data_IF_615327803118
#
_entry.id   IF_615327803118
#
_cell.length_a   1.000
_cell.length_b   1.000
_cell.length_c   1.000
_cell.angle_alpha   90.00
_cell.angle_beta   90.00
_cell.angle_gamma   90.00
#
_symmetry.space_group_name_H-M   'P 1'
#
loop_
_entity.id
_entity.type
_entity.pdbx_description
1 polymer ?
#
# COMPACT_ATOMS: atom_id res chain seq x y z
N UNK A 1 -25.43 5.24 30.37
CA UNK A 1 -24.91 6.36 28.99
C UNK A 1 -24.80 6.01 28.01
N UNK A 2 -25.68 6.03 27.11
CA UNK A 2 -25.62 5.70 25.68
C UNK A 2 -24.38 6.13 24.88
N UNK A 3 -23.39 5.53 24.90
CA UNK A 3 -21.71 6.33 24.04
C UNK A 3 -22.09 5.76 22.97
N UNK A 4 -22.04 5.78 22.11
CA UNK A 4 -22.02 5.80 20.38
C UNK A 4 -20.36 6.08 20.31
N UNK A 5 -19.06 5.14 19.62
CA UNK A 5 -18.36 5.28 19.35
C UNK A 5 -18.21 5.28 17.92
N UNK A 6 -17.27 6.40 17.11
CA UNK A 6 -17.38 5.96 15.84
C UNK A 6 -15.59 6.02 15.40
N UNK A 7 -15.15 5.30 15.03
CA UNK A 7 -13.56 5.23 14.65
C UNK A 7 -13.73 5.56 13.32
N UNK A 8 -12.22 6.82 12.85
CA UNK A 8 -11.62 6.79 11.23
C UNK A 8 -10.58 6.12 11.13
N UNK A 9 -10.37 5.52 10.50
CA UNK A 9 -8.65 5.26 10.33
C UNK A 9 -8.71 5.79 8.35
N UNK A 10 -7.20 6.04 8.48
CA UNK A 10 -6.52 6.69 6.69
C UNK A 10 -5.55 5.34 6.63
N UNK A 11 -5.63 5.34 5.29
CA UNK A 11 -4.80 3.96 4.46
C UNK A 11 -4.39 4.66 3.21
N UNK A 12 -2.66 4.46 3.14
CA UNK A 12 -2.46 4.95 1.96
C UNK A 12 -2.21 3.96 0.71
N UNK A 13 -2.55 3.75 -0.57
CA UNK A 13 -2.47 2.74 -1.05
C UNK A 13 -1.72 3.28 -2.47
N UNK A 14 -0.57 2.59 -2.74
CA UNK A 14 0.05 3.29 -3.92
C UNK A 14 0.74 2.25 -4.68
N UNK A 15 1.53 2.45 -5.70
CA UNK A 15 2.25 1.91 -6.41
C UNK A 15 3.63 2.40 -6.79
N UNK A 16 4.87 2.12 -7.12
CA UNK A 16 5.85 2.34 -7.73
C UNK A 16 6.15 1.31 -9.57
N UNK A 17 6.45 1.83 -10.28
CA UNK A 17 6.83 1.57 -11.60
C UNK A 17 7.14 2.19 -12.39
N UNK A 18 8.49 0.94 -12.76
CA UNK A 18 10.12 1.63 -13.43
C UNK A 18 10.21 1.04 -14.58
N UNK A 19 10.41 1.27 -15.45
CA UNK A 19 10.67 0.72 -17.05
C UNK A 19 12.34 0.23 -16.67
N UNK A 20 12.59 -1.18 -17.04
CA UNK A 20 13.48 -2.09 -17.51
C UNK A 20 14.31 -1.52 -18.27
N UNK A 21 15.83 -1.63 -18.56
CA UNK A 21 16.91 -1.55 -19.26
C UNK A 21 16.27 -2.24 -20.24
N UNK A 22 16.52 -3.84 -19.83
CA UNK A 22 16.04 -4.80 -21.16
C UNK A 22 14.78 -5.26 -20.90
N UNK A 23 13.91 -6.04 -21.63
CA UNK A 23 12.94 -6.59 -21.20
C UNK A 23 13.04 -8.08 -20.40
N UNK A 24 12.50 -8.83 -19.31
CA UNK A 24 12.60 -10.23 -19.34
C UNK A 24 12.68 -11.25 -20.72
N UNK A 25 13.26 -12.33 -20.33
CA UNK A 25 12.87 -13.42 -21.34
C UNK A 25 11.38 -13.63 -21.85
N UNK A 26 10.76 -13.17 -20.57
CA UNK A 26 9.18 -13.48 -21.00
C UNK A 26 8.72 -12.57 -21.54
N UNK A 27 9.59 -11.36 -21.53
CA UNK A 27 9.28 -10.08 -22.44
C UNK A 27 8.31 -8.87 -21.44
N UNK A 28 8.61 -8.94 -19.94
CA UNK A 28 8.11 -7.93 -19.23
C UNK A 28 9.21 -7.37 -19.68
N UNK A 29 7.97 -5.61 -19.39
CA UNK A 29 9.09 -4.13 -19.56
C UNK A 29 9.17 -3.53 -18.15
N UNK A 30 8.28 -3.71 -17.58
CA UNK A 30 8.34 -2.74 -16.22
C UNK A 30 8.94 -3.86 -15.19
N UNK A 31 9.60 -3.45 -14.07
CA UNK A 31 9.36 -3.92 -12.59
C UNK A 31 8.41 -2.80 -11.85
N UNK A 32 7.53 -3.35 -11.04
CA UNK A 32 6.70 -2.85 -10.42
C UNK A 32 6.86 -3.33 -8.66
N UNK A 33 6.15 -2.03 -7.43
CA UNK A 33 5.99 -2.51 -6.82
C UNK A 33 4.25 -2.22 -5.94
N UNK A 34 3.32 -2.48 -5.06
CA UNK A 34 2.64 -1.96 -4.79
C UNK A 34 2.43 -2.58 -3.39
N UNK A 35 1.75 -0.94 -2.50
CA UNK A 35 1.79 -1.54 -1.37
C UNK A 35 0.57 -0.89 -0.36
N UNK A 36 0.45 -1.13 0.54
CA UNK A 36 -0.60 -0.73 1.55
C UNK A 36 -0.24 -0.52 3.12
N UNK A 37 -0.49 0.75 3.26
CA UNK A 37 0.67 1.46 4.70
C UNK A 37 -0.41 2.37 5.47
N UNK A 38 0.07 2.74 6.52
CA UNK A 38 -0.31 3.84 7.28
C UNK A 38 0.71 5.40 6.84
N UNK A 39 -0.53 6.61 6.92
CA UNK A 39 0.25 7.58 6.33
C UNK A 39 1.64 8.14 7.51
N UNK A 40 2.08 8.73 7.18
CA UNK A 40 3.35 9.36 8.09
C UNK A 40 4.21 7.81 8.58
N UNK A 41 4.10 6.50 8.06
CA UNK A 41 4.73 5.26 9.18
C UNK A 41 3.96 5.06 10.15
N UNK A 42 2.77 5.31 10.38
CA UNK A 42 1.91 4.87 11.49
C UNK A 42 1.89 3.25 11.12
N UNK A 43 1.65 2.64 12.23
CA UNK A 43 1.59 0.93 12.19
C UNK A 43 0.16 0.85 12.45
N UNK A 44 -0.28 0.32 10.88
CA UNK A 44 -1.49 -0.19 10.83
C UNK A 44 -1.75 -1.57 11.28
N UNK A 45 -0.44 -2.92 11.92
CA UNK A 45 -0.67 -3.72 11.87
C UNK A 45 -1.24 -4.20 13.28
N UNK A 46 -2.05 -3.16 13.84
CA UNK A 46 -2.69 -3.54 15.14
C UNK A 46 -4.12 -4.44 14.51
N UNK A 47 -4.42 -3.20 13.59
CA UNK A 47 -6.21 -3.73 12.97
C UNK A 47 -5.99 -4.15 11.80
N UNK A 48 -4.69 -4.40 10.84
CA UNK A 48 -4.83 -4.83 9.90
C UNK A 48 -4.47 -6.90 9.95
N UNK A 49 -5.45 -7.87 9.77
CA UNK A 49 -5.31 -8.97 9.62
C UNK A 49 -4.26 -9.53 8.80
#
# INVERSE_FOLDING_TARGET
MATSGAVQVKLELGHRAQVRKKPTVEGFTHDWMVFVRGPEHTNIQHFVK
#
